data_IF_819680195700
#
_entry.id   IF_819680195700
#
_cell.length_a   1.000
_cell.length_b   1.000
_cell.length_c   1.000
_cell.angle_alpha   90.00
_cell.angle_beta   90.00
_cell.angle_gamma   90.00
#
_symmetry.space_group_name_H-M   'P 1'
#
loop_
_entity.id
_entity.type
_entity.pdbx_description
1 polymer ?
#
# COMPACT_ATOMS: atom_id res chain seq x y z
N UNK A 1 4.66 12.88 17.75
CA UNK A 1 3.29 13.40 17.70
C UNK A 1 2.63 12.33 17.05
N UNK A 2 1.35 12.44 17.28
CA UNK A 2 0.27 12.08 16.65
C UNK A 2 -0.66 12.60 16.50
N UNK A 3 -1.62 12.72 14.67
CA UNK A 3 -1.90 13.83 14.31
C UNK A 3 -3.08 13.38 13.43
N UNK A 4 -4.42 13.16 13.80
CA UNK A 4 -5.53 12.44 13.14
C UNK A 4 -6.16 13.00 12.13
N UNK A 5 -5.77 12.20 11.16
CA UNK A 5 -6.75 13.26 9.61
C UNK A 5 -7.34 12.24 8.82
N UNK A 6 -8.00 12.59 8.18
CA UNK A 6 -8.94 12.38 7.23
C UNK A 6 -8.06 12.34 5.52
N UNK A 7 -7.51 11.38 5.15
CA UNK A 7 -6.23 11.69 3.69
C UNK A 7 -6.73 11.94 2.52
N UNK A 8 -8.91 12.06 2.66
CA UNK A 8 -9.28 12.29 1.69
C UNK A 8 -9.81 14.23 1.60
N UNK A 9 -8.89 14.87 2.58
CA UNK A 9 -9.44 16.01 2.80
C UNK A 9 -8.34 17.04 2.92
N UNK A 10 -8.14 17.80 1.68
CA UNK A 10 -7.06 18.58 1.82
C UNK A 10 -6.66 19.33 2.73
N UNK A 11 -7.72 20.18 3.58
CA UNK A 11 -7.40 20.42 4.59
C UNK A 11 -6.61 20.10 6.03
N UNK A 12 -6.64 18.75 5.84
CA UNK A 12 -6.52 17.60 7.04
C UNK A 12 -4.86 17.60 6.55
N UNK A 13 -4.73 17.22 5.20
CA UNK A 13 -3.27 16.93 4.92
C UNK A 13 -2.86 18.25 4.97
N UNK A 14 -2.84 19.60 4.24
CA UNK A 14 -2.30 20.71 4.92
C UNK A 14 -2.04 21.15 6.67
N UNK A 15 -2.77 20.75 7.19
CA UNK A 15 -2.63 20.50 8.79
C UNK A 15 -1.52 19.45 9.22
N UNK A 16 -1.62 18.27 8.69
CA UNK A 16 -0.22 17.55 8.98
C UNK A 16 1.08 18.22 9.13
N UNK A 17 0.95 18.82 7.55
CA UNK A 17 2.04 20.08 7.22
C UNK A 17 2.25 20.88 7.96
N UNK A 18 1.45 21.65 8.33
CA UNK A 18 1.90 22.63 9.32
C UNK A 18 2.18 22.38 10.62
N UNK A 19 1.66 21.41 11.34
CA UNK A 19 2.26 20.93 12.67
C UNK A 19 3.77 20.44 12.21
N UNK A 20 3.86 19.73 10.83
CA UNK A 20 5.21 18.82 11.22
C UNK A 20 6.54 19.94 10.93
N UNK A 21 5.64 21.06 9.94
CA UNK A 21 6.75 22.48 10.31
C UNK A 21 6.97 23.41 11.28
N UNK A 22 6.04 23.36 12.01
CA UNK A 22 6.01 24.03 13.22
C UNK A 22 6.91 23.47 13.71
N UNK A 23 6.75 21.93 14.56
CA UNK A 23 7.58 21.22 15.15
C UNK A 23 8.83 20.79 15.14
N UNK A 24 9.66 20.28 13.56
CA UNK A 24 10.43 20.04 13.14
C UNK A 24 10.98 20.70 12.54
N UNK A 25 10.64 22.16 11.17
CA UNK A 25 11.06 22.73 10.74
C UNK A 25 10.81 22.38 9.16
N UNK A 26 10.01 20.89 8.98
CA UNK A 26 10.08 20.39 7.69
C UNK A 26 9.64 18.82 7.97
N UNK A 27 9.59 18.46 6.70
CA UNK A 27 9.67 16.48 6.43
C UNK A 27 10.77 16.33 5.83
N UNK A 28 11.32 14.91 5.61
CA UNK A 28 12.42 14.64 5.14
C UNK A 28 12.06 13.21 4.51
N UNK A 29 11.20 12.32 5.04
CA UNK A 29 10.33 11.48 4.79
C UNK A 29 9.23 11.16 4.65
N UNK A 30 8.47 10.72 3.67
CA UNK A 30 7.23 10.44 3.64
C UNK A 30 7.16 9.29 2.96
N UNK A 31 5.96 8.20 4.12
CA UNK A 31 5.87 6.90 4.15
C UNK A 31 4.24 7.04 3.53
N UNK A 32 3.77 6.94 2.63
CA UNK A 32 2.04 6.34 1.72
C UNK A 32 2.43 5.02 2.55
N UNK A 33 1.44 4.74 3.52
CA UNK A 33 0.88 3.68 3.75
C UNK A 33 -0.62 3.44 3.82
N UNK A 34 -0.81 4.59 4.43
CA UNK A 34 -2.82 4.89 4.32
C UNK A 34 -3.28 3.37 3.24
N UNK A 35 -4.24 3.06 3.73
CA UNK A 35 -5.55 2.26 2.70
C UNK A 35 -6.83 1.89 3.29
N UNK A 36 -7.68 1.40 3.29
CA UNK A 36 -8.78 0.42 3.25
C UNK A 36 -8.53 -0.60 2.53
N UNK A 37 -8.52 -1.74 3.51
CA UNK A 37 -8.53 -2.84 3.10
C UNK A 37 -10.34 -3.73 3.99
N UNK A 38 -11.03 -3.52 3.10
CA UNK A 38 -12.34 -3.64 3.65
C UNK A 38 -12.27 -5.88 3.91
N UNK A 39 -12.18 -6.02 5.14
CA UNK A 39 -11.84 -7.53 5.45
C UNK A 39 -13.89 -7.74 4.96
N UNK A 40 -13.38 -8.88 4.19
CA UNK A 40 -14.78 -9.95 4.43
C UNK A 40 -14.73 -10.78 5.44
N UNK A 41 -16.21 -9.97 6.14
CA UNK A 41 -16.72 -10.40 7.57
C UNK A 41 -17.33 -11.44 7.45
N UNK A 42 -17.57 -12.31 8.25
CA UNK A 42 -17.90 -13.79 8.27
C UNK A 42 -19.16 -13.68 8.90
N UNK A 43 -20.02 -12.71 8.79
CA UNK A 43 -21.32 -12.57 9.65
C UNK A 43 -22.07 -11.15 8.98
N UNK A 44 -23.07 -11.55 8.48
CA UNK A 44 -24.31 -10.51 8.25
C UNK A 44 -24.77 -10.20 6.92
N UNK A 45 -23.52 -9.82 6.34
CA UNK A 45 -23.44 -8.94 5.00
C UNK A 45 -22.94 -10.15 3.77
N UNK A 46 -23.46 -11.27 3.77
CA UNK A 46 -22.84 -12.08 2.70
C UNK A 46 -21.06 -11.74 2.30
N UNK A 47 -20.80 -12.51 1.03
CA UNK A 47 -19.48 -12.24 0.65
C UNK A 47 -19.84 -11.68 -0.90
N UNK A 48 -21.01 -11.74 -1.34
CA UNK A 48 -21.36 -11.34 -2.29
C UNK A 48 -20.78 -10.14 -3.42
N UNK A 49 -20.42 -9.01 -2.20
CA UNK A 49 -20.42 -7.51 -2.45
C UNK A 49 -18.89 -7.75 -3.08
N UNK A 50 -18.13 -8.72 -2.61
CA UNK A 50 -16.48 -8.78 -3.25
C UNK A 50 -16.35 -8.49 -4.53
N UNK A 51 -17.11 -9.33 -5.21
CA UNK A 51 -17.29 -10.15 -6.48
C UNK A 51 -17.21 -8.59 -7.30
N UNK A 52 -16.41 -8.77 -8.53
CA UNK A 52 -16.58 -7.65 -9.25
C UNK A 52 -17.81 -7.15 -9.93
N UNK A 53 -18.61 -8.33 -10.48
CA UNK A 53 -20.19 -7.97 -10.95
C UNK A 53 -20.80 -7.33 -9.93
N UNK A 54 -20.94 -7.60 -8.47
CA UNK A 54 -21.37 -6.93 -7.54
C UNK A 54 -20.77 -5.66 -6.74
N UNK A 55 -19.71 -5.17 -7.55
CA UNK A 55 -19.10 -4.30 -6.59
C UNK A 55 -18.91 -3.15 -6.38
N UNK A 56 -19.54 -2.42 -5.20
CA UNK A 56 -20.32 -1.17 -4.83
C UNK A 56 -19.65 -0.18 -5.36
N UNK A 57 -19.90 1.09 -6.39
CA UNK A 57 -19.05 2.24 -6.75
C UNK A 57 -18.79 2.86 -5.70
N UNK A 58 -19.66 2.75 -4.73
CA UNK A 58 -19.24 3.70 -2.83
C UNK A 58 -18.23 3.08 -2.46
N UNK A 59 -17.80 1.87 -2.70
CA UNK A 59 -16.96 0.85 -1.93
C UNK A 59 -15.60 1.54 -2.82
N UNK A 60 -15.41 1.50 -4.23
CA UNK A 60 -14.61 2.17 -5.10
C UNK A 60 -13.96 3.53 -4.96
N UNK A 61 -15.20 4.19 -5.03
CA UNK A 61 -15.10 5.56 -4.79
C UNK A 61 -13.88 5.29 -3.17
N UNK A 62 -14.37 4.74 -2.47
CA UNK A 62 -14.19 5.51 -1.09
C UNK A 62 -12.29 4.93 -0.93
N UNK A 63 -12.13 3.58 -1.43
CA UNK A 63 -10.66 3.36 -1.41
C UNK A 63 -10.35 3.59 -2.32
N UNK A 64 -10.53 4.01 -3.11
CA UNK A 64 -9.27 5.12 -4.53
C UNK A 64 -9.33 6.39 -3.30
N UNK A 65 -9.89 6.73 -2.68
CA UNK A 65 -9.85 8.54 -2.05
C UNK A 65 -9.15 8.16 -1.06
N UNK A 66 -8.97 6.90 -0.22
CA UNK A 66 -8.05 7.10 0.76
C UNK A 66 -6.64 6.24 0.06
N UNK A 67 -6.84 5.37 -0.79
CA UNK A 67 -5.08 4.13 -1.21
C UNK A 67 -4.70 5.16 -2.01
N UNK A 68 -5.36 5.69 -2.83
CA UNK A 68 -4.52 6.72 -4.11
C UNK A 68 -4.52 7.96 -3.73
N UNK A 69 -5.91 8.74 -4.04
CA UNK A 69 -5.67 9.96 -3.99
C UNK A 69 -5.46 10.67 -2.77
N UNK A 70 -5.13 10.01 -1.23
CA UNK A 70 -4.60 10.32 -0.08
C UNK A 70 -2.97 10.23 -0.52
N UNK A 71 -2.19 9.25 -1.10
CA UNK A 71 -1.33 9.35 -1.57
C UNK A 71 -0.65 10.26 -2.34
N UNK A 72 -1.84 10.47 -2.95
CA UNK A 72 -1.41 11.67 -4.32
C UNK A 72 -1.29 13.00 -3.73
N UNK A 73 -2.20 13.67 -2.55
CA UNK A 73 -2.43 14.45 -2.16
C UNK A 73 -0.90 14.79 -1.07
N UNK A 74 -0.98 13.71 -0.67
CA UNK A 74 0.19 14.00 0.29
C UNK A 74 1.52 13.94 -0.16
N UNK A 75 1.93 13.50 -1.39
CA UNK A 75 3.01 13.77 -2.38
C UNK A 75 3.03 15.32 -2.93
N UNK A 76 1.82 15.34 -3.19
CA UNK A 76 1.97 17.09 -3.86
C UNK A 76 2.08 18.25 -2.91
N UNK A 77 1.87 17.56 -1.50
CA UNK A 77 1.98 18.65 -0.54
C UNK A 77 3.37 18.68 -0.05
N UNK A 78 3.77 17.85 0.49
CA UNK A 78 4.78 17.27 1.69
C UNK A 78 5.97 16.98 0.68
N UNK A 79 5.51 16.28 -0.75
CA UNK A 79 6.22 15.95 -1.41
C UNK A 79 7.40 17.48 -2.62
N UNK A 80 6.19 18.41 -2.62
CA UNK A 80 6.50 19.68 -3.26
C UNK A 80 7.48 20.44 -2.25
N UNK A 81 7.31 20.40 -1.34
CA UNK A 81 8.22 20.91 0.22
C UNK A 81 9.68 20.34 0.48
N UNK A 82 9.76 19.24 0.58
CA UNK A 82 11.14 18.13 -0.11
C UNK A 82 11.70 18.70 -0.96
N UNK A 83 10.95 19.01 -2.18
CA UNK A 83 11.99 19.08 -3.56
C UNK A 83 12.31 20.45 -3.59
N UNK A 84 11.71 21.74 -2.91
CA UNK A 84 11.74 23.32 -2.59
C UNK A 84 13.16 23.56 -1.42
N UNK A 85 12.97 21.94 -0.72
CA UNK A 85 14.16 22.32 0.27
C UNK A 85 15.64 21.33 -0.58
N UNK A 86 15.23 20.89 -1.72
CA UNK A 86 16.45 20.20 -2.34
C UNK A 86 16.68 18.78 -1.85
N UNK A 87 16.06 18.06 -1.17
CA UNK A 87 16.18 16.99 -0.17
C UNK A 87 14.95 16.31 0.51
N UNK A 88 14.54 14.60 -0.22
CA UNK A 88 13.56 14.42 0.28
C UNK A 88 13.74 13.04 0.04
N UNK A 89 13.04 11.79 0.83
CA UNK A 89 12.43 10.41 0.26
C UNK A 89 10.71 10.28 0.60
N UNK A 90 10.72 10.08 -0.62
CA UNK A 90 9.14 9.19 -0.34
C UNK A 90 8.97 7.96 -0.81
N UNK A 91 8.43 7.02 0.36
CA UNK A 91 7.88 5.82 0.08
C UNK A 91 6.47 4.90 -0.16
N UNK A 92 5.99 4.96 -1.07
CA UNK A 92 4.68 4.35 -1.51
C UNK A 92 4.64 3.08 -1.01
N UNK A 93 4.17 2.18 -0.20
CA UNK A 93 3.53 0.99 0.27
C UNK A 93 2.62 0.46 -0.47
N UNK A 94 3.07 -0.33 -1.89
CA UNK A 94 2.35 -1.11 -2.42
C UNK A 94 1.84 -2.63 -2.01
N UNK A 95 2.15 -3.32 -2.39
CA UNK A 95 2.00 -4.77 -2.13
C UNK A 95 2.54 -6.03 -3.28
N UNK A 96 2.71 -7.17 -3.40
CA UNK A 96 2.95 -8.21 -4.18
C UNK A 96 1.75 -8.24 -5.02
N UNK A 97 0.50 -7.94 -4.99
CA UNK A 97 -0.95 -7.92 -5.20
C UNK A 97 -1.15 -6.61 -6.13
N UNK A 98 0.30 -5.70 -6.45
CA UNK A 98 0.56 -4.74 -7.29
C UNK A 98 1.47 -5.42 -8.49
N UNK A 99 1.81 -6.25 -7.92
CA UNK A 99 2.72 -7.00 -9.31
C UNK A 99 2.18 -8.01 -9.94
N UNK A 100 1.77 -9.05 -9.40
CA UNK A 100 0.95 -10.13 -9.76
C UNK A 100 -0.47 -10.22 -9.27
N UNK A 101 -1.15 -10.79 -10.24
CA UNK A 101 -2.42 -10.92 -9.93
C UNK A 101 -3.11 -11.79 -8.27
N UNK A 102 -4.41 -11.15 -7.70
CA UNK A 102 -4.88 -12.18 -6.64
C UNK A 102 -4.84 -13.96 -7.32
N UNK A 103 -4.41 -14.64 -6.67
CA UNK A 103 -5.14 -16.01 -6.68
C UNK A 103 -6.72 -15.82 -5.45
N UNK A 104 -7.76 -16.38 -6.51
CA UNK A 104 -8.85 -15.91 -5.47
C UNK A 104 -9.51 -17.45 -5.27
N UNK A 105 -8.51 -18.30 -5.35
CA UNK A 105 -8.65 -19.66 -4.90
C UNK A 105 -8.39 -19.84 -3.10
N UNK A 106 -7.34 -18.50 -2.96
CA UNK A 106 -6.84 -18.61 -1.54
C UNK A 106 -8.19 -18.23 -0.74
N UNK A 107 -9.19 -17.37 -1.15
CA UNK A 107 -10.26 -17.38 -0.78
C UNK A 107 -11.68 -17.81 -0.74
N UNK A 108 -11.79 -19.10 -1.39
CA UNK A 108 -12.67 -19.84 -1.30
C UNK A 108 -13.28 -20.43 0.09
N UNK A 109 -14.99 -20.62 -0.02
CA UNK A 109 -15.40 -21.35 1.65
C UNK A 109 -16.00 -22.38 0.82
N UNK A 110 -15.57 -23.73 2.19
CA UNK A 110 -16.28 -24.69 2.09
C UNK A 110 -17.87 -24.36 1.75
N UNK A 111 -18.58 -25.47 1.08
CA UNK A 111 -20.31 -24.88 1.18
C UNK A 111 -20.94 -23.97 0.44
N UNK A 112 -20.00 -23.06 -0.25
CA UNK A 112 -20.64 -21.61 -1.12
C UNK A 112 -20.45 -22.31 -2.58
N UNK A 113 -21.90 -21.97 -3.07
CA UNK A 113 -22.06 -21.93 -4.28
C UNK A 113 -20.89 -21.20 -4.85
N UNK A 114 -20.35 -21.07 -6.37
CA UNK A 114 -19.47 -20.54 -7.20
C UNK A 114 -20.00 -18.86 -7.29
N UNK A 115 -21.12 -18.70 -7.41
CA UNK A 115 -21.23 -16.97 -7.63
C UNK A 115 -21.28 -16.26 -6.59
N UNK A 116 -21.54 -16.84 -4.91
CA UNK A 116 -21.20 -16.32 -4.08
C UNK A 116 -19.75 -16.57 -2.80
N UNK A 117 -18.75 -17.41 -3.80
CA UNK A 117 -17.71 -17.21 -3.25
C UNK A 117 -16.98 -15.63 -3.00
N UNK A 118 -16.24 -15.68 -1.89
CA UNK A 118 -15.37 -14.10 -1.70
C UNK A 118 -14.42 -14.56 -2.67
N UNK A 119 -13.79 -13.00 -2.71
CA UNK A 119 -12.82 -12.73 -3.68
C UNK A 119 -11.63 -11.34 -3.36
N UNK A 120 -10.61 -11.04 -3.82
CA UNK A 120 -10.37 -10.07 -3.03
C UNK A 120 -10.87 -9.13 -3.59
N UNK A 121 -11.22 -7.97 -3.04
CA UNK A 121 -11.55 -6.81 -4.00
C UNK A 121 -10.82 -6.29 -5.10
N UNK A 122 -11.00 -5.81 -5.99
CA UNK A 122 -10.51 -5.24 -7.16
C UNK A 122 -9.60 -4.32 -6.42
N UNK A 123 -10.15 -3.64 -5.82
CA UNK A 123 -9.45 -1.84 -5.49
C UNK A 123 -8.36 -2.06 -4.94
N UNK A 124 -8.04 -3.38 -4.74
CA UNK A 124 -6.77 -3.19 -3.48
C UNK A 124 -5.73 -3.56 -4.74
N UNK A 125 -5.56 -4.48 -5.84
CA UNK A 125 -4.74 -4.56 -6.67
C UNK A 125 -4.95 -3.21 -7.56
N UNK A 126 -5.84 -2.75 -7.78
CA UNK A 126 -5.72 -1.68 -9.00
C UNK A 126 -4.75 -0.62 -8.03
N UNK A 127 -5.01 -0.01 -6.78
CA UNK A 127 -4.39 1.06 -5.47
C UNK A 127 -2.98 0.66 -5.60
N UNK A 128 -2.94 -0.52 -6.03
CA UNK A 128 -1.57 -1.11 -5.03
C UNK A 128 -1.03 -1.04 -6.47
N UNK A 129 -1.26 -1.58 -7.67
CA UNK A 129 -0.67 -1.14 -8.72
C UNK A 129 -0.14 0.30 -9.47
N UNK A 130 -1.58 0.78 -9.14
CA UNK A 130 -1.14 2.50 -9.24
C UNK A 130 -0.54 3.25 -8.61
N UNK A 131 -0.08 3.62 -7.53
CA UNK A 131 1.05 3.67 -6.54
C UNK A 131 2.46 3.05 -7.24
N UNK A 132 2.41 2.01 -7.77
CA UNK A 132 3.68 1.80 -8.55
C UNK A 132 3.86 2.83 -10.07
N UNK A 133 2.99 3.21 -10.52
CA UNK A 133 2.39 4.27 -11.16
C UNK A 133 2.92 5.55 -10.95
N UNK A 134 2.78 5.77 -9.84
CA UNK A 134 2.89 7.13 -8.86
C UNK A 134 4.27 7.18 -8.48
N UNK A 135 4.64 6.01 -8.07
CA UNK A 135 6.30 6.14 -7.70
C UNK A 135 7.37 6.42 -8.81
N UNK A 136 6.94 5.87 -10.40
CA UNK A 136 7.85 6.14 -11.59
C UNK A 136 7.48 7.14 -12.32
N UNK A 137 6.43 8.11 -11.97
CA UNK A 137 6.34 9.19 -12.03
C UNK A 137 7.14 10.23 -11.50
N UNK A 138 6.68 10.13 -9.93
CA UNK A 138 7.61 11.10 -9.26
C UNK A 138 8.57 10.99 -9.31
N UNK A 139 9.47 9.71 -9.73
CA UNK A 139 10.90 9.38 -9.41
C UNK A 139 11.26 10.58 -10.07
N UNK A 140 10.86 10.64 -11.61
CA UNK A 140 11.39 11.06 -12.84
C UNK A 140 11.52 12.98 -12.64
N UNK A 141 9.83 13.26 -12.35
CA UNK A 141 9.45 14.54 -11.70
C UNK A 141 10.42 15.53 -11.00
N UNK A 142 10.60 14.50 -9.93
CA UNK A 142 11.76 15.65 -8.82
C UNK A 142 13.30 14.97 -8.77
N UNK A 143 13.53 14.16 -9.43
CA UNK A 143 15.29 13.65 -9.33
C UNK A 143 16.10 14.81 -9.43
N UNK A 144 15.87 15.96 -10.38
CA UNK A 144 17.17 16.97 -9.86
C UNK A 144 16.57 17.79 -8.95
N UNK A 145 15.44 17.79 -7.93
CA UNK A 145 15.24 18.46 -6.75
C UNK A 145 15.59 17.81 -5.72
N UNK A 146 16.19 16.40 -6.03
CA UNK A 146 17.01 15.79 -4.54
C UNK A 146 16.05 14.99 -3.95
N UNK A 147 15.08 14.62 -4.30
CA UNK A 147 13.88 14.04 -4.01
C UNK A 147 13.65 12.13 -4.91
N UNK A 148 14.27 11.38 -3.72
CA UNK A 148 13.93 10.13 -4.18
C UNK A 148 12.38 9.34 -3.78
N UNK A 149 12.27 8.40 -5.15
CA UNK A 149 10.99 7.90 -4.55
C UNK A 149 10.61 6.73 -4.99
N UNK A 150 10.37 5.93 -4.23
CA UNK A 150 10.69 4.45 -4.20
C UNK A 150 9.40 3.61 -3.59
N UNK A 151 8.80 2.62 -4.45
CA UNK A 151 7.85 2.15 -3.89
C UNK A 151 8.47 0.61 -3.39
N UNK A 152 7.68 -0.02 -1.75
CA UNK A 152 7.69 -1.23 -1.47
C UNK A 152 6.64 -2.24 -1.72
N UNK A 153 7.13 -3.35 -1.95
CA UNK A 153 5.96 -4.07 -2.78
C UNK A 153 5.93 -5.75 -0.88
N UNK A 154 5.28 -5.31 -0.17
CA UNK A 154 5.46 -6.42 0.82
C UNK A 154 4.52 -7.98 0.24
N UNK A 155 5.29 -8.92 1.05
CA UNK A 155 4.06 -10.03 0.50
C UNK A 155 2.69 -9.69 1.88
N UNK A 156 2.19 -11.00 2.20
CA UNK A 156 1.08 -10.70 3.68
C UNK A 156 1.77 -10.76 4.69
N UNK A 157 1.51 -10.02 5.55
CA UNK A 157 2.04 -10.26 7.15
C UNK A 157 0.75 -11.53 7.89
N UNK A 158 1.63 -12.17 8.68
CA UNK A 158 0.80 -12.65 9.45
C UNK A 158 0.28 -12.10 10.43
N UNK A 159 -1.17 -11.97 10.80
CA UNK A 159 -2.14 -11.29 11.25
C UNK A 159 -3.48 -11.92 12.08
N UNK A 160 -3.54 -12.94 12.38
CA UNK A 160 -4.39 -13.80 12.78
C UNK A 160 -5.41 -14.38 11.84
N UNK A 161 -5.47 -14.40 10.72
CA UNK A 161 -6.06 -15.11 9.54
C UNK A 161 -6.26 -16.77 10.20
N UNK A 162 -7.23 -17.19 9.38
CA UNK A 162 -8.00 -18.45 9.85
C UNK A 162 -6.76 -19.35 9.37
N UNK A 163 -6.27 -20.82 9.96
CA UNK A 163 -5.71 -21.36 9.19
C UNK A 163 -5.97 -22.30 8.19
N UNK A 164 -6.92 -22.28 7.69
CA UNK A 164 -7.19 -22.79 6.42
C UNK A 164 -6.88 -21.75 5.28
N UNK A 165 -6.90 -20.50 5.36
CA UNK A 165 -6.19 -19.47 4.45
C UNK A 165 -4.78 -19.49 4.39
N UNK A 166 -4.22 -19.90 5.71
CA UNK A 166 -2.37 -19.68 5.74
C UNK A 166 -2.39 -21.56 5.43
N UNK A 167 -2.64 -21.84 5.60
CA UNK A 167 -2.44 -23.89 4.62
C UNK A 167 -2.27 -23.23 3.22
N UNK A 168 -3.52 -22.33 2.49
CA UNK A 168 -3.32 -22.39 1.23
C UNK A 168 -2.55 -21.37 0.89
N UNK A 169 -2.35 -20.30 1.37
CA UNK A 169 -1.21 -19.01 0.99
C UNK A 169 0.07 -19.56 0.89
N UNK A 170 0.39 -20.66 1.86
CA UNK A 170 1.81 -20.97 2.07
C UNK A 170 2.52 -21.62 1.32
N UNK A 171 1.80 -22.53 0.58
CA UNK A 171 1.96 -22.99 -1.18
C UNK A 171 2.60 -22.23 -1.74
N UNK A 172 2.19 -20.73 -1.87
CA UNK A 172 2.38 -19.92 -2.79
C UNK A 172 3.36 -18.87 -2.53
N UNK A 173 3.90 -19.20 -1.35
CA UNK A 173 5.62 -18.72 -1.17
C UNK A 173 6.37 -19.29 -0.77
N UNK A 174 7.51 -19.13 -1.40
CA UNK A 174 8.67 -20.42 -1.92
C UNK A 174 9.07 -20.20 -0.22
N UNK A 175 9.44 -19.26 0.96
CA UNK A 175 9.64 -19.78 1.73
C UNK A 175 8.93 -20.16 2.81
N UNK A 176 7.54 -20.78 2.39
CA UNK A 176 6.75 -21.79 3.36
C UNK A 176 5.53 -21.05 4.27
N UNK A 177 5.59 -19.27 4.09
CA UNK A 177 5.34 -19.01 5.09
C UNK A 177 5.07 -17.45 5.32
N UNK A 178 4.20 -16.65 5.81
CA UNK A 178 3.47 -15.18 6.06
C UNK A 178 5.07 -14.49 6.29
N UNK A 179 5.23 -13.46 6.03
CA UNK A 179 5.78 -12.75 6.97
C UNK A 179 5.65 -12.33 8.01
N UNK A 180 6.36 -12.30 9.40
CA UNK A 180 6.28 -11.40 10.51
C UNK A 180 6.16 -10.25 10.64
N UNK A 181 5.39 -9.12 11.47
CA UNK A 181 5.35 -8.34 11.66
C UNK A 181 6.77 -7.30 11.88
N UNK A 182 7.79 -7.90 11.65
CA UNK A 182 8.56 -7.16 11.81
C UNK A 182 9.84 -6.98 10.57
N UNK A 183 9.35 -7.95 9.91
CA UNK A 183 10.68 -8.35 8.87
C UNK A 183 10.25 -7.01 7.28
N UNK A 184 9.42 -6.21 7.32
CA UNK A 184 9.33 -5.26 6.48
C UNK A 184 10.41 -3.76 7.32
N UNK A 185 10.90 -3.92 8.59
CA UNK A 185 11.48 -2.86 9.08
C UNK A 185 12.67 -2.72 8.65
N UNK A 186 13.62 -3.48 8.05
CA UNK A 186 14.98 -3.70 7.71
C UNK A 186 14.68 -2.79 6.05
N UNK A 187 13.68 -2.93 5.32
CA UNK A 187 13.24 -2.52 4.04
C UNK A 187 13.17 -1.24 3.92
N UNK A 188 12.04 -0.61 4.84
CA UNK A 188 11.93 0.63 5.04
C UNK A 188 12.64 1.37 5.56
N UNK A 189 14.13 0.87 6.43
CA UNK A 189 14.94 1.88 7.04
C UNK A 189 16.16 1.77 6.06
N UNK A 190 16.16 1.03 5.15
CA UNK A 190 17.13 1.07 3.91
C UNK A 190 16.77 1.79 2.61
N UNK A 191 15.33 2.17 2.53
CA UNK A 191 14.55 2.68 1.27
C UNK A 191 14.87 4.70 1.89
N UNK A 192 14.75 4.24 3.43
CA UNK A 192 14.56 6.24 3.81
C UNK A 192 16.06 6.34 4.04
N UNK A 193 17.10 5.68 3.92
CA UNK A 193 18.75 5.82 4.78
C UNK A 193 19.33 6.34 2.96
N UNK A 194 20.46 7.16 3.68
CA UNK A 194 21.44 7.35 2.67
C UNK A 194 21.93 5.69 1.94
N UNK A 195 22.25 4.85 2.64
CA UNK A 195 22.48 3.19 2.22
C UNK A 195 21.44 2.99 0.65
N UNK A 196 20.88 3.82 0.02
CA UNK A 196 19.49 3.39 -1.19
C UNK A 196 19.45 4.76 -1.63
N UNK A 197 21.06 5.50 -1.38
CA UNK A 197 20.74 7.31 -2.16
C UNK A 197 20.74 7.41 -3.58
N UNK A 198 21.43 5.95 -4.06
CA UNK A 198 21.65 6.05 -6.19
C UNK A 198 20.14 5.15 -6.25
N UNK A 199 19.35 4.76 -5.58
CA UNK A 199 17.93 4.20 -5.44
C UNK A 199 16.92 4.86 -5.73
N UNK A 200 15.95 4.90 -7.05
CA UNK A 200 15.29 6.25 -7.52
C UNK A 200 14.16 5.22 -8.26
N UNK A 201 12.86 5.58 -8.49
CA UNK A 201 12.11 5.20 -8.85
C UNK A 201 11.60 3.32 -8.98
N UNK A 202 12.35 3.16 -8.27
CA UNK A 202 12.68 1.50 -7.94
C UNK A 202 11.34 0.81 -7.29
N UNK A 203 11.30 -0.89 -7.52
CA UNK A 203 9.91 -1.11 -6.75
C UNK A 203 10.31 -2.65 -6.00
N UNK A 204 10.77 -2.41 -4.72
CA UNK A 204 11.54 -3.08 -3.62
C UNK A 204 10.38 -4.21 -3.63
N UNK A 205 10.45 -5.57 -4.07
CA UNK A 205 9.83 -6.62 -3.44
C UNK A 205 10.44 -7.70 -2.39
N UNK A 206 9.66 -7.58 -1.24
CA UNK A 206 9.98 -8.34 0.24
C UNK A 206 8.58 -9.46 0.21
N UNK A 207 8.73 -10.70 -0.52
CA UNK A 207 7.47 -11.23 -0.32
C UNK A 207 7.49 -13.13 -0.25
N UNK A 208 8.54 -12.86 0.21
CA UNK A 208 8.95 -14.41 0.71
C UNK A 208 9.81 -15.37 -0.79
N UNK A 209 9.61 -14.29 -1.94
CA UNK A 209 9.68 -15.08 -3.09
C UNK A 209 8.47 -15.54 -3.82
N UNK A 210 7.10 -14.83 -3.48
CA UNK A 210 5.59 -15.07 -4.12
C UNK A 210 5.16 -14.75 -5.26
N UNK A 211 6.21 -13.58 -5.64
CA UNK A 211 6.13 -13.20 -7.06
C UNK A 211 7.06 -13.66 -8.06
N UNK A 212 7.85 -15.04 -7.50
CA UNK A 212 8.93 -15.19 -8.80
C UNK A 212 8.47 -16.60 -9.55
N UNK A 213 7.10 -16.85 -9.14
CA UNK A 213 6.94 -18.20 -9.96
C UNK A 213 5.33 -17.77 -10.40
#
# INVERSE_FOLDING_TARGET
>A
MLVSADLRKDQDIAAIFEQTRARWGGLDILINNAANDPKVKEEGDGTAWTRFENFPQEVWNKDIAVGLTGAFLCAQVLGTEMAQKGSGVIINISSDLGIVAPDQRLYEKEGLPPGEQPVKPVTYSVIKTALIGLTRYLSTYWAKQGVRVNALCPGGIEAGQPEEFLDRVQFRIPMGRMARKDEYKGAILFLASEASSYMNGSVMVVDGGRTCW
#
